data_IF_582599055880
#
_entry.id   IF_582599055880
#
_cell.length_a   1.000
_cell.length_b   1.000
_cell.length_c   1.000
_cell.angle_alpha   90.00
_cell.angle_beta   90.00
_cell.angle_gamma   90.00
#
_symmetry.space_group_name_H-M   'P 1'
#
loop_
_entity.id
_entity.type
_entity.pdbx_description
1 polymer ?
#
# COMPACT_ATOMS: atom_id res chain seq x y z
N UNK A 1 4.55 -18.68 -13.59
CA UNK A 1 5.14 -18.51 -12.01
C UNK A 1 4.36 -18.11 -10.87
N UNK A 2 4.48 -17.78 -9.91
CA UNK A 2 3.70 -17.19 -9.10
C UNK A 2 3.44 -15.84 -8.97
N UNK A 3 2.32 -15.31 -8.57
CA UNK A 3 1.39 -13.90 -8.48
C UNK A 3 2.20 -13.69 -6.87
N UNK A 4 2.40 -12.20 -7.01
CA UNK A 4 3.15 -11.94 -6.01
C UNK A 4 2.21 -11.01 -5.28
N UNK A 5 2.02 -10.68 -3.82
CA UNK A 5 1.19 -9.84 -3.07
C UNK A 5 2.11 -8.80 -2.28
N UNK A 6 1.67 -7.62 -1.99
CA UNK A 6 1.86 -6.85 -1.35
C UNK A 6 1.16 -5.91 0.10
N UNK A 7 0.91 -6.00 1.17
CA UNK A 7 0.47 -5.48 2.02
C UNK A 7 0.51 -4.50 3.01
N UNK A 8 0.01 -3.15 2.87
CA UNK A 8 0.50 -2.17 3.95
C UNK A 8 -0.48 -1.76 4.60
N UNK A 9 -0.09 -2.10 5.97
CA UNK A 9 -1.33 -1.47 7.21
C UNK A 9 -0.82 -0.06 7.40
N UNK A 10 -1.53 0.70 7.59
CA UNK A 10 -1.40 2.28 8.13
C UNK A 10 -2.57 2.90 8.91
N UNK A 11 -2.29 3.87 9.87
CA UNK A 11 -3.66 4.72 10.40
C UNK A 11 -3.34 6.23 10.05
N UNK A 12 -4.08 6.66 9.55
CA UNK A 12 -4.20 7.98 9.12
C UNK A 12 -4.74 8.97 10.18
N UNK A 13 -4.24 10.20 9.86
CA UNK A 13 -4.35 11.46 10.86
C UNK A 13 -5.90 11.70 11.01
N UNK A 14 -6.82 11.89 11.74
CA UNK A 14 -8.33 12.29 11.86
C UNK A 14 -8.05 13.66 10.51
N UNK A 15 -7.51 14.54 10.79
CA UNK A 15 -7.68 16.37 10.07
C UNK A 15 -6.81 15.79 8.96
N UNK A 16 -6.37 14.78 8.06
CA UNK A 16 -5.76 14.59 6.72
C UNK A 16 -6.86 13.33 6.38
N UNK A 17 -7.78 12.45 6.91
CA UNK A 17 -8.63 11.80 6.47
C UNK A 17 -9.05 11.68 4.69
N UNK A 18 -9.28 12.98 4.76
CA UNK A 18 -10.34 13.74 3.54
C UNK A 18 -9.39 13.30 2.22
N UNK A 19 -8.17 13.75 2.65
CA UNK A 19 -7.13 14.16 1.64
C UNK A 19 -6.26 12.76 0.89
N UNK A 20 -6.08 12.16 2.62
CA UNK A 20 -5.68 10.70 2.82
C UNK A 20 -6.46 9.48 0.95
N UNK A 21 -7.77 9.79 1.51
CA UNK A 21 -8.35 9.29 0.42
C UNK A 21 -8.37 9.47 -0.93
N UNK A 22 -8.51 10.96 -0.90
CA UNK A 22 -8.42 12.12 -2.14
C UNK A 22 -6.86 11.52 -3.25
N UNK A 23 -5.85 10.92 -2.45
CA UNK A 23 -4.64 10.99 -3.07
C UNK A 23 -4.64 9.21 -3.42
N UNK A 24 -5.19 8.30 -2.50
CA UNK A 24 -5.83 6.96 -3.29
C UNK A 24 -6.24 6.90 -4.41
N UNK A 25 -7.87 7.80 -4.39
CA UNK A 25 -8.56 7.80 -5.07
C UNK A 25 -8.26 8.09 -6.90
N UNK A 26 -6.59 8.67 -6.84
CA UNK A 26 -6.32 9.02 -8.22
C UNK A 26 -5.23 7.89 -8.43
N UNK A 27 -5.17 6.86 -7.72
CA UNK A 27 -3.86 6.01 -8.18
C UNK A 27 -4.36 5.45 -9.43
N UNK A 28 -3.29 4.96 -10.49
CA UNK A 28 -3.74 3.83 -11.49
C UNK A 28 -2.74 2.66 -11.18
N UNK A 29 -2.97 1.39 -11.86
CA UNK A 29 -2.20 0.25 -11.68
C UNK A 29 -0.53 0.85 -12.68
N UNK A 30 0.58 -0.21 -11.27
CA UNK A 30 1.52 0.00 -12.48
C UNK A 30 1.73 -0.98 -13.06
N UNK A 31 2.91 -0.99 -13.84
CA UNK A 31 3.31 -1.91 -14.83
C UNK A 31 3.30 -3.26 -14.32
N UNK A 32 2.97 -4.26 -14.67
CA UNK A 32 2.67 -5.85 -14.34
C UNK A 32 2.13 -5.79 -12.62
N UNK A 33 1.51 -4.67 -12.29
CA UNK A 33 0.28 -4.68 -11.05
C UNK A 33 -1.08 -5.70 -11.63
N UNK A 34 -1.75 -6.53 -11.39
CA UNK A 34 -3.07 -6.83 -11.37
C UNK A 34 -3.97 -6.32 -11.04
N UNK A 35 -4.09 -6.07 -9.68
CA UNK A 35 -5.06 -5.25 -9.14
C UNK A 35 -4.64 -4.25 -7.79
N UNK A 36 -5.49 -3.86 -7.08
CA UNK A 36 -4.94 -2.65 -6.36
C UNK A 36 -6.22 -2.33 -5.50
N UNK A 37 -5.94 -2.37 -3.95
CA UNK A 37 -7.13 -2.43 -3.34
C UNK A 37 -6.71 -1.35 -2.06
N UNK A 38 -7.55 -0.77 -2.22
CA UNK A 38 -7.75 0.41 -0.03
C UNK A 38 -8.89 -0.40 0.58
N UNK A 39 -8.69 -0.88 1.57
CA UNK A 39 -9.75 -1.61 2.22
C UNK A 39 -9.65 -0.53 4.36
N UNK A 40 -10.21 -0.40 4.58
CA UNK A 40 -10.97 0.54 5.86
C UNK A 40 -11.01 -0.81 6.39
N UNK A 41 -10.45 -1.07 7.79
CA UNK A 41 -10.28 -2.03 8.83
C UNK A 41 -10.09 -1.28 10.03
N UNK A 42 -11.23 0.10 10.16
CA UNK A 42 -11.53 1.01 11.16
C UNK A 42 -11.07 2.03 10.88
N UNK A 43 -11.92 2.99 11.90
CA UNK A 43 -12.31 4.39 11.43
C UNK A 43 -11.58 5.37 10.80
N UNK A 44 -10.54 5.19 11.04
CA UNK A 44 -8.82 5.70 10.54
C UNK A 44 -7.76 4.96 10.25
N UNK A 45 -7.86 3.30 10.08
CA UNK A 45 -7.44 2.46 10.12
C UNK A 45 -7.16 2.20 7.80
N UNK A 46 -6.56 1.31 7.34
CA UNK A 46 -6.62 1.38 6.02
C UNK A 46 -5.37 0.12 5.85
N UNK A 47 -5.70 -0.94 5.12
CA UNK A 47 -4.57 -1.33 4.40
C UNK A 47 -4.71 -1.57 3.07
N UNK A 48 -3.68 -1.05 2.34
CA UNK A 48 -3.61 -1.22 0.98
C UNK A 48 -2.84 -2.58 0.56
N UNK A 49 -3.60 -3.46 -0.57
CA UNK A 49 -3.49 -4.56 -1.07
C UNK A 49 -3.44 -4.42 -2.57
N UNK A 50 -1.99 -5.01 -3.05
CA UNK A 50 -1.78 -5.36 -4.31
C UNK A 50 -1.76 -6.53 -5.13
N UNK A 51 -2.04 -7.13 -5.98
CA UNK A 51 -1.17 -8.36 -6.56
C UNK A 51 -0.59 -8.11 -7.82
N UNK A 52 0.88 -8.73 -8.07
CA UNK A 52 1.28 -8.54 -9.52
C UNK A 52 1.74 -9.98 -9.88
N UNK A 53 2.34 -9.61 -10.85
CA UNK A 53 2.36 -10.67 -11.76
C UNK A 53 3.66 -11.63 -11.36
N UNK A 54 4.46 -10.75 -10.65
CA UNK A 54 5.68 -11.35 -9.95
C UNK A 54 6.57 -10.45 -9.10
N UNK A 55 7.48 -10.76 -8.18
CA UNK A 55 8.27 -10.18 -7.70
C UNK A 55 8.78 -8.94 -8.59
N UNK A 56 9.65 -9.58 -9.26
CA UNK A 56 10.85 -8.54 -9.81
C UNK A 56 9.29 -7.33 -10.52
N UNK A 57 7.97 -7.07 -10.77
CA UNK A 57 7.37 -6.18 -11.38
C UNK A 57 7.08 -5.32 -10.17
N UNK A 58 7.23 -5.63 -8.81
CA UNK A 58 6.62 -5.43 -7.55
C UNK A 58 7.93 -4.58 -6.86
N UNK A 59 9.03 -5.23 -7.35
CA UNK A 59 10.80 -4.51 -6.95
C UNK A 59 10.98 -2.90 -7.90
N UNK A 60 10.36 -3.04 -9.77
CA UNK A 60 10.75 -2.49 -10.60
C UNK A 60 9.35 -0.82 -9.66
N UNK A 61 8.59 -1.46 -9.41
CA UNK A 61 7.46 -0.73 -9.27
C UNK A 61 8.09 0.67 -7.99
N UNK A 62 8.63 -0.45 -7.20
CA UNK A 62 8.78 0.42 -5.56
C UNK A 62 9.55 2.03 -5.39
N UNK A 63 10.41 2.46 -6.67
CA UNK A 63 10.43 3.33 -6.69
C UNK A 63 9.85 4.49 -6.46
N UNK A 64 8.82 4.04 -7.33
CA UNK A 64 7.15 5.09 -7.51
C UNK A 64 6.78 5.16 -6.73
N UNK A 65 6.22 3.90 -6.27
CA UNK A 65 5.57 3.92 -4.57
C UNK A 65 6.12 4.46 -3.01
N UNK A 66 7.56 4.45 -3.51
CA UNK A 66 8.19 5.20 -2.34
C UNK A 66 7.74 6.50 -2.56
N UNK A 67 8.23 7.15 -3.45
CA UNK A 67 7.32 8.75 -3.99
C UNK A 67 6.44 8.99 -3.60
N UNK A 68 5.19 8.28 -3.71
CA UNK A 68 3.71 8.04 -3.96
C UNK A 68 3.80 8.36 -2.26
N UNK A 69 4.12 6.99 -1.30
CA UNK A 69 4.21 7.33 -0.05
C UNK A 69 4.83 8.44 0.84
N UNK A 70 6.08 9.11 0.51
CA UNK A 70 6.85 10.13 1.05
C UNK A 70 5.58 11.28 0.74
N UNK A 71 4.78 11.45 0.13
CA UNK A 71 4.00 12.37 -0.41
C UNK A 71 3.27 12.70 0.99
N UNK A 72 2.58 11.71 1.22
CA UNK A 72 1.45 11.28 2.52
C UNK A 72 1.89 10.90 3.55
N UNK A 73 3.23 10.70 3.89
CA UNK A 73 3.72 10.12 5.26
C UNK A 73 3.45 11.34 6.35
N UNK A 74 2.52 12.32 5.95
CA UNK A 74 2.44 13.64 6.77
C UNK A 74 1.18 13.36 7.40
N UNK A 75 0.70 12.63 6.27
CA UNK A 75 -1.25 12.19 6.86
C UNK A 75 -1.17 10.90 7.66
N UNK A 76 -0.18 10.40 8.07
CA UNK A 76 -0.48 8.86 8.90
C UNK A 76 0.32 9.02 9.95
N UNK A 77 -0.33 8.42 10.86
CA UNK A 77 0.38 8.44 12.50
C UNK A 77 1.67 7.28 12.37
N UNK A 78 2.48 7.54 13.63
CA UNK A 78 3.52 6.48 13.60
C UNK A 78 2.73 5.44 13.93
N UNK A 79 3.15 4.36 13.80
CA UNK A 79 2.52 2.45 14.72
C UNK A 79 3.56 2.42 15.16
N UNK A 80 5.00 2.18 15.09
CA UNK A 80 6.13 1.80 16.16
C UNK A 80 7.63 2.82 15.61
N UNK A 81 8.31 2.65 16.37
CA UNK A 81 9.53 3.60 16.42
C UNK A 81 10.25 2.67 15.23
N UNK A 82 9.84 1.16 15.42
CA UNK A 82 10.65 0.24 13.93
C UNK A 82 10.18 0.26 12.80
N UNK A 83 8.57 0.31 12.72
CA UNK A 83 8.10 0.18 11.49
C UNK A 83 7.99 1.99 10.87
N UNK A 84 7.62 2.83 12.00
CA UNK A 84 7.58 4.22 10.90
C UNK A 84 6.03 4.13 11.02
N UNK A 85 5.65 4.37 9.58
CA UNK A 85 4.13 5.01 9.33
C UNK A 85 2.86 3.93 8.76
N UNK A 86 4.01 2.83 8.27
CA UNK A 86 3.51 2.03 7.51
C UNK A 86 4.24 0.42 8.28
N UNK A 87 3.25 -0.55 7.89
CA UNK A 87 3.05 -1.89 8.24
C UNK A 87 3.34 -2.69 7.06
N UNK A 88 4.58 -2.72 6.50
CA UNK A 88 4.29 -3.45 4.87
C UNK A 88 4.58 -4.95 4.86
N UNK A 89 4.27 -5.82 4.52
CA UNK A 89 4.68 -7.39 4.58
C UNK A 89 4.32 -7.81 2.82
N UNK A 90 4.77 -8.48 2.34
CA UNK A 90 4.98 -8.83 1.12
C UNK A 90 5.32 -10.85 1.09
N UNK A 91 5.04 -11.41 -0.23
CA UNK A 91 5.52 -12.84 -0.34
C UNK A 91 4.65 -12.77 -1.76
N UNK A 92 5.25 -14.04 -2.09
CA UNK A 92 4.65 -15.05 -3.49
C UNK A 92 3.37 -15.79 -2.83
N UNK A 93 2.31 -15.55 -3.88
CA UNK A 93 1.09 -16.34 -3.98
C UNK A 93 1.36 -17.74 -3.77
N UNK A 94 1.45 -18.49 -2.88
CA UNK A 94 1.30 -20.21 -2.66
C UNK A 94 -0.30 -20.75 -2.76
N UNK A 95 -1.16 -20.20 -3.05
CA UNK A 95 -2.69 -21.00 -2.97
C UNK A 95 -3.48 -19.73 -3.59
N UNK A 96 -4.34 -20.23 -4.28
CA UNK A 96 -5.20 -19.02 -5.28
C UNK A 96 -6.16 -20.16 -5.48
N UNK A 97 -7.60 -19.75 -5.60
CA UNK A 97 -9.08 -19.92 -5.48
C UNK A 97 -9.73 -19.20 -6.86
#
# INVERSE_FOLDING_TARGET
MAKFMNVVRTTVKVDCHDEFLEHHSELSKYDGQLSQFLIQTGDYSYCFVAIWESESDLIKARPVMIEFLNAIRHMMQEISPELGVTDPVSGPVIFEQ
#
